data_IF_882401934536
#
_entry.id   IF_882401934536
#
_cell.length_a   1.000
_cell.length_b   1.000
_cell.length_c   1.000
_cell.angle_alpha   90.00
_cell.angle_beta   90.00
_cell.angle_gamma   90.00
#
_symmetry.space_group_name_H-M   'P 1'
#
loop_
_entity.id
_entity.type
_entity.pdbx_description
1 polymer ?
#
# COMPACT_ATOMS: atom_id res chain seq x y z
N UNK A 1 33.32 56.58 36.41
CA UNK A 1 33.76 56.75 37.17
C UNK A 1 35.42 56.00 36.72
N UNK A 2 36.48 56.79 37.05
CA UNK A 2 38.02 56.33 36.84
C UNK A 2 38.34 54.86 37.49
N UNK A 3 38.72 53.87 36.31
CA UNK A 3 39.09 52.96 36.99
C UNK A 3 40.83 52.86 37.40
N UNK A 4 41.12 53.05 38.52
CA UNK A 4 42.39 52.45 38.42
C UNK A 4 43.35 51.60 37.87
N UNK A 5 44.07 51.66 37.13
CA UNK A 5 44.97 50.41 36.78
C UNK A 5 45.87 50.44 38.22
N UNK A 6 46.76 49.05 37.63
CA UNK A 6 47.96 48.43 38.55
C UNK A 6 48.75 49.68 38.43
N UNK A 7 49.28 50.09 37.53
CA UNK A 7 50.19 50.75 37.21
C UNK A 7 49.92 52.53 37.99
N UNK A 8 48.59 52.80 38.16
CA UNK A 8 48.46 53.96 38.78
C UNK A 8 48.62 53.47 40.45
N UNK A 9 48.60 52.65 40.71
CA UNK A 9 48.71 51.86 42.14
C UNK A 9 50.33 52.31 42.37
N UNK A 10 51.26 51.94 41.57
CA UNK A 10 52.39 51.39 41.66
C UNK A 10 53.00 53.20 41.35
N UNK A 11 52.66 53.77 40.49
CA UNK A 11 53.14 55.05 40.63
C UNK A 11 52.34 56.72 41.74
N UNK A 12 51.51 55.68 42.53
CA UNK A 12 51.07 56.65 43.42
C UNK A 12 51.86 57.42 44.59
N UNK A 13 52.42 58.45 44.56
CA UNK A 13 53.15 59.36 45.36
C UNK A 13 52.30 59.68 46.61
N UNK A 14 52.71 59.52 48.03
CA UNK A 14 52.23 59.97 48.84
C UNK A 14 52.86 60.96 49.88
N UNK A 15 52.30 62.14 50.02
CA UNK A 15 52.81 63.83 50.70
C UNK A 15 53.67 62.98 51.97
N UNK A 16 55.07 63.38 52.44
CA UNK A 16 55.49 62.53 53.97
C UNK A 16 54.77 63.41 55.10
N UNK A 17 54.37 62.88 56.09
CA UNK A 17 53.30 62.83 57.41
C UNK A 17 54.63 63.66 58.12
N UNK A 18 54.01 64.90 58.76
CA UNK A 18 54.73 65.76 59.53
C UNK A 18 54.39 65.15 60.78
N UNK A 19 53.25 64.43 61.29
CA UNK A 19 53.19 63.95 63.00
C UNK A 19 52.58 62.37 62.57
N UNK A 20 52.80 61.71 63.07
CA UNK A 20 52.03 59.94 63.66
C UNK A 20 51.75 59.45 62.06
N UNK A 21 52.44 59.44 61.21
CA UNK A 21 52.23 59.41 59.64
C UNK A 21 52.02 57.34 59.63
N UNK A 22 51.73 56.58 59.19
CA UNK A 22 52.38 55.36 58.50
C UNK A 22 53.51 54.97 57.77
N UNK A 23 54.06 53.85 58.33
CA UNK A 23 55.52 53.63 57.90
C UNK A 23 55.43 53.56 56.57
N UNK A 24 56.61 53.88 55.97
CA UNK A 24 56.89 53.90 54.38
C UNK A 24 56.80 52.63 53.64
N UNK A 25 57.87 51.75 54.25
CA UNK A 25 58.07 50.49 53.90
C UNK A 25 56.56 49.55 53.99
N UNK A 26 55.69 49.64 55.19
CA UNK A 26 54.54 49.00 55.03
C UNK A 26 53.42 48.99 54.37
N UNK A 27 53.35 50.76 53.92
CA UNK A 27 52.19 51.32 52.90
C UNK A 27 52.68 50.69 51.41
N UNK A 28 53.96 51.23 51.58
CA UNK A 28 54.49 50.02 49.60
C UNK A 28 54.42 48.86 49.46
N UNK A 29 54.56 47.69 50.48
CA UNK A 29 53.84 46.40 49.91
C UNK A 29 53.00 46.13 50.25
N UNK A 30 51.74 47.37 50.96
CA UNK A 30 50.46 46.82 50.59
C UNK A 30 50.31 47.05 49.15
N UNK A 31 50.70 48.49 48.83
CA UNK A 31 50.44 48.92 47.54
C UNK A 31 51.29 48.10 46.53
N UNK A 32 52.23 46.90 46.73
CA UNK A 32 52.92 46.20 45.85
C UNK A 32 51.90 45.33 45.36
N UNK A 33 51.34 44.46 46.40
CA UNK A 33 50.39 43.05 46.62
C UNK A 33 49.15 43.63 46.36
N UNK A 34 48.60 45.12 46.80
CA UNK A 34 47.24 45.42 46.08
C UNK A 34 46.98 45.78 44.51
N UNK A 35 48.56 46.22 43.80
CA UNK A 35 49.32 46.06 42.02
C UNK A 35 48.99 44.84 41.54
N UNK A 36 49.61 43.12 42.17
CA UNK A 36 49.93 42.73 41.78
C UNK A 36 47.74 41.60 41.79
N UNK A 37 47.26 42.20 43.07
CA UNK A 37 45.67 41.37 43.06
C UNK A 37 45.19 42.19 42.04
N UNK A 38 45.26 43.57 41.68
CA UNK A 38 44.50 44.07 40.69
C UNK A 38 45.00 43.42 39.44
N UNK A 39 46.17 43.54 39.42
CA UNK A 39 46.35 42.96 37.71
C UNK A 39 45.77 41.87 37.28
N UNK A 40 46.08 40.40 38.80
CA UNK A 40 45.43 39.29 38.55
C UNK A 40 43.68 38.94 38.03
N UNK A 41 42.96 39.74 39.03
CA UNK A 41 41.69 40.46 38.78
C UNK A 41 41.15 41.02 37.40
N UNK A 42 42.03 41.87 36.67
CA UNK A 42 41.98 42.31 35.47
C UNK A 42 42.06 41.11 34.88
N UNK A 43 43.08 40.07 34.17
CA UNK A 43 43.02 39.66 33.68
C UNK A 43 42.14 38.19 33.58
N UNK A 44 41.96 37.94 34.80
CA UNK A 44 40.14 37.11 34.91
C UNK A 44 39.24 37.50 34.89
N UNK A 45 39.22 39.18 34.97
CA UNK A 45 37.85 40.05 33.82
C UNK A 45 38.08 39.54 32.64
N UNK A 46 39.36 39.86 32.23
CA UNK A 46 39.30 39.78 30.63
C UNK A 46 38.97 38.74 29.76
N UNK A 47 39.74 37.14 30.42
CA UNK A 47 39.54 36.52 30.20
C UNK A 47 37.97 36.01 30.18
N UNK A 48 37.19 36.01 31.26
CA UNK A 48 35.65 35.88 31.31
C UNK A 48 34.88 36.36 30.97
N UNK A 49 35.20 37.82 30.35
CA UNK A 49 34.67 38.35 29.12
C UNK A 49 34.87 37.77 27.39
N UNK A 50 35.86 37.36 27.63
CA UNK A 50 36.55 36.66 26.41
C UNK A 50 35.37 35.20 26.31
N UNK A 51 35.77 34.97 27.31
CA UNK A 51 34.84 33.52 27.13
C UNK A 51 33.36 33.70 27.19
N UNK A 52 32.48 34.90 27.90
CA UNK A 52 31.25 35.38 27.89
C UNK A 52 30.81 35.53 26.03
N UNK A 53 31.82 36.16 25.51
CA UNK A 53 31.73 36.50 24.23
C UNK A 53 31.23 35.13 23.16
N UNK A 54 32.67 34.41 23.53
CA UNK A 54 32.61 33.22 22.57
C UNK A 54 31.43 32.37 23.04
N UNK A 55 31.26 31.87 24.61
CA UNK A 55 29.90 31.35 24.82
C UNK A 55 28.68 31.69 24.10
N UNK A 56 28.25 33.16 24.25
CA UNK A 56 26.98 33.58 23.18
C UNK A 56 27.10 33.47 21.98
N UNK A 57 28.17 33.82 21.27
CA UNK A 57 28.51 33.14 19.85
C UNK A 57 28.03 31.73 19.34
N UNK A 58 28.31 30.90 20.34
CA UNK A 58 28.15 29.53 20.10
C UNK A 58 26.57 29.30 20.41
N UNK A 59 26.12 30.09 21.40
CA UNK A 59 25.02 29.26 22.05
C UNK A 59 23.89 29.63 20.66
N UNK A 60 23.98 31.16 19.93
CA UNK A 60 23.31 31.77 19.21
C UNK A 60 23.40 30.97 17.80
N UNK A 61 24.38 30.41 17.77
CA UNK A 61 24.79 29.11 16.09
C UNK A 61 23.88 27.99 16.89
N UNK A 62 23.95 27.57 17.69
CA UNK A 62 23.06 26.66 18.39
C UNK A 62 21.74 26.78 17.87
N UNK A 63 21.01 27.81 18.97
CA UNK A 63 19.73 28.35 18.69
C UNK A 63 18.96 28.64 16.85
N UNK A 64 20.23 28.87 16.32
CA UNK A 64 20.08 29.26 14.56
C UNK A 64 19.78 27.73 13.97
N UNK A 65 20.69 26.63 14.38
CA UNK A 65 20.81 25.49 13.73
C UNK A 65 19.44 24.26 14.36
N UNK A 66 19.16 24.63 15.63
CA UNK A 66 17.57 24.06 15.84
C UNK A 66 16.49 24.88 15.32
N UNK A 67 16.35 26.20 15.37
CA UNK A 67 14.91 26.85 14.68
C UNK A 67 15.51 26.19 12.92
N UNK A 68 16.56 26.09 12.58
CA UNK A 68 16.40 25.27 11.33
C UNK A 68 15.76 24.20 11.33
N UNK A 69 16.46 22.87 11.98
CA UNK A 69 15.91 21.68 12.27
C UNK A 69 14.63 21.73 12.74
N UNK A 70 14.08 22.70 13.34
CA UNK A 70 12.72 22.91 13.63
C UNK A 70 11.95 23.39 12.29
N UNK A 71 12.19 24.07 11.53
CA UNK A 71 11.58 24.55 10.16
C UNK A 71 11.97 23.24 9.39
N UNK A 72 12.36 22.54 9.48
CA UNK A 72 12.57 21.28 8.18
C UNK A 72 12.05 20.38 8.74
N UNK A 73 11.70 19.81 10.13
CA UNK A 73 10.97 18.96 10.78
C UNK A 73 9.17 19.66 9.98
N UNK A 74 8.94 21.37 10.48
CA UNK A 74 7.80 21.18 10.07
C UNK A 74 7.31 21.21 8.86
N UNK A 75 8.18 21.21 7.60
CA UNK A 75 8.11 21.25 6.30
C UNK A 75 8.10 19.37 5.74
N UNK A 76 8.57 18.37 6.73
CA UNK A 76 8.12 17.42 6.62
C UNK A 76 7.41 17.26 6.77
N UNK A 77 6.78 17.36 8.10
CA UNK A 77 5.21 17.01 8.32
C UNK A 77 4.42 17.38 7.26
N UNK A 78 4.30 19.14 6.64
CA UNK A 78 3.24 19.09 5.89
C UNK A 78 3.24 18.21 4.13
N UNK A 79 4.53 18.16 4.20
CA UNK A 79 4.80 17.27 2.93
C UNK A 79 3.90 15.81 3.14
N UNK A 80 4.54 15.49 4.17
CA UNK A 80 3.83 14.04 4.50
C UNK A 80 1.53 14.32 5.03
N UNK A 81 1.39 15.30 5.00
CA UNK A 81 0.18 15.35 5.14
C UNK A 81 -0.58 15.66 3.67
N UNK A 82 0.41 16.76 3.10
CA UNK A 82 0.00 16.41 1.43
C UNK A 82 0.11 15.26 0.45
N UNK A 83 1.20 14.06 0.97
CA UNK A 83 1.52 13.36 0.23
C UNK A 83 0.19 12.03 0.95
N UNK A 84 0.04 12.31 2.01
CA UNK A 84 -1.44 11.39 2.20
C UNK A 84 -2.87 11.96 1.83
N UNK A 85 -2.72 13.27 1.78
CA UNK A 85 -4.07 13.67 1.02
C UNK A 85 -4.05 13.66 -0.56
N UNK A 86 -3.01 13.45 -1.16
CA UNK A 86 -2.99 13.12 -2.39
C UNK A 86 -3.31 11.70 -2.42
N UNK A 87 -2.42 10.41 -1.83
CA UNK A 87 -2.65 9.09 -1.90
C UNK A 87 -4.01 8.62 -1.19
N UNK A 88 -4.52 9.66 -0.36
CA UNK A 88 -6.34 9.55 -0.36
C UNK A 88 -7.17 9.42 -1.66
N UNK A 89 -6.95 10.58 -2.01
CA UNK A 89 -7.46 11.19 -3.08
C UNK A 89 -7.66 10.36 -4.42
N UNK A 90 -6.25 9.74 -4.82
CA UNK A 90 -5.69 8.92 -6.06
C UNK A 90 -7.01 7.42 -5.48
N UNK A 91 -6.01 7.02 -4.42
CA UNK A 91 -7.19 5.67 -3.77
C UNK A 91 -8.42 5.82 -4.62
N UNK A 92 -9.35 6.85 -3.66
CA UNK A 92 -10.29 7.30 -4.09
C UNK A 92 -11.12 7.27 -5.51
N UNK A 93 -9.74 8.08 -6.45
CA UNK A 93 -10.52 7.72 -7.96
C UNK A 93 -10.23 6.60 -8.43
N UNK A 94 -9.15 5.69 -8.27
CA UNK A 94 -8.78 4.37 -8.45
C UNK A 94 -9.73 3.30 -8.13
N UNK A 95 -10.45 3.71 -6.91
CA UNK A 95 -11.88 2.83 -6.47
C UNK A 95 -13.34 3.52 -7.54
N UNK A 96 -13.31 4.52 -7.68
CA UNK A 96 -14.66 4.96 -8.22
C UNK A 96 -14.46 4.62 -9.70
N UNK A 97 -13.35 4.52 -10.30
CA UNK A 97 -12.84 4.43 -12.04
C UNK A 97 -13.19 2.78 -11.71
N UNK A 98 -12.59 1.68 -10.75
CA UNK A 98 -12.57 0.46 -10.69
C UNK A 98 -14.46 0.02 -10.56
N UNK A 99 -14.94 0.89 -9.97
CA UNK A 99 -16.66 0.59 -9.52
C UNK A 99 -17.13 0.94 -11.05
N UNK A 100 -16.63 1.96 -11.78
CA UNK A 100 -17.49 1.98 -13.04
C UNK A 100 -17.14 1.04 -14.28
N UNK A 101 -15.83 0.92 -14.52
CA UNK A 101 -15.21 -0.67 -15.12
C UNK A 101 -16.32 -2.03 -15.10
N UNK A 102 -16.69 -1.73 -13.28
CA UNK A 102 -16.95 -3.30 -13.33
C UNK A 102 -18.18 -3.35 -13.54
N UNK A 103 -18.92 -1.94 -13.35
CA UNK A 103 -20.54 -1.72 -13.74
C UNK A 103 -20.96 -1.88 -15.28
N UNK A 104 -19.88 -1.21 -16.04
CA UNK A 104 -19.77 -1.63 -17.48
C UNK A 104 -19.84 -2.93 -17.52
N UNK A 105 -18.53 -3.31 -16.94
CA UNK A 105 -18.47 -4.65 -17.38
C UNK A 105 -20.07 -5.64 -16.90
N UNK A 106 -20.08 -5.20 -16.25
CA UNK A 106 -21.44 -5.86 -15.44
C UNK A 106 -22.37 -5.97 -16.70
N UNK A 107 -23.07 -5.08 -17.24
CA UNK A 107 -23.86 -4.35 -18.26
C UNK A 107 -23.64 -5.08 -19.41
N UNK A 108 -22.72 -5.15 -19.85
CA UNK A 108 -22.11 -5.60 -20.95
C UNK A 108 -22.23 -7.33 -21.00
N UNK A 109 -21.90 -8.46 -19.91
CA UNK A 109 -22.57 -8.78 -20.23
C UNK A 109 -23.44 -9.83 -19.86
N UNK A 110 -24.57 -8.92 -18.89
CA UNK A 110 -25.69 -8.85 -18.94
C UNK A 110 -26.56 -8.68 -20.04
N UNK A 111 -25.75 -7.89 -20.96
CA UNK A 111 -26.71 -7.32 -22.19
C UNK A 111 -26.00 -8.24 -23.50
N UNK A 112 -25.14 -9.15 -23.66
CA UNK A 112 -24.78 -10.59 -24.22
C UNK A 112 -25.29 -11.76 -23.89
N UNK A 113 -25.55 -11.49 -22.34
CA UNK A 113 -26.45 -12.80 -21.76
C UNK A 113 -27.93 -13.06 -22.37
N UNK A 114 -28.65 -11.86 -22.72
CA UNK A 114 -29.88 -11.78 -23.07
C UNK A 114 -30.06 -11.54 -24.58
N UNK A 115 -28.87 -11.44 -25.22
CA UNK A 115 -28.75 -11.19 -26.59
C UNK A 115 -28.47 -13.00 -26.95
N UNK A 116 -27.55 -13.38 -26.33
CA UNK A 116 -27.60 -15.24 -26.27
C UNK A 116 -28.56 -15.95 -26.50
N UNK A 117 -29.63 -15.61 -25.07
CA UNK A 117 -30.96 -16.33 -24.48
C UNK A 117 -32.09 -16.06 -25.44
N UNK A 118 -32.22 -14.86 -26.13
CA UNK A 118 -32.94 -14.74 -27.35
C UNK A 118 -32.41 -15.49 -28.53
N UNK A 119 -31.63 -15.48 -28.93
CA UNK A 119 -30.34 -16.48 -30.20
C UNK A 119 -31.11 -17.77 -30.12
N UNK A 120 -30.81 -18.52 -28.78
CA UNK A 120 -31.15 -19.44 -28.39
C UNK A 120 -32.61 -19.79 -28.54
N UNK A 121 -33.65 -19.21 -28.30
CA UNK A 121 -35.00 -19.48 -28.31
C UNK A 121 -35.49 -19.09 -29.75
N UNK A 122 -34.69 -18.08 -30.73
CA UNK A 122 -34.89 -18.25 -31.75
C UNK A 122 -34.04 -19.55 -32.98
N UNK A 123 -33.41 -20.27 -32.08
CA UNK A 123 -32.76 -21.29 -32.95
C UNK A 123 -33.55 -22.52 -32.56
N UNK A 124 -33.85 -22.30 -31.33
CA UNK A 124 -34.88 -23.45 -30.72
C UNK A 124 -36.40 -23.52 -31.36
N UNK A 125 -36.96 -22.26 -32.49
CA UNK A 125 -38.13 -22.59 -32.61
C UNK A 125 -38.10 -22.62 -34.41
N UNK A 126 -37.01 -22.16 -34.69
CA UNK A 126 -36.34 -22.84 -36.25
C UNK A 126 -36.15 -24.15 -36.22
N UNK A 127 -35.60 -24.95 -35.47
CA UNK A 127 -35.71 -26.37 -35.29
C UNK A 127 -36.98 -26.87 -35.11
N UNK A 128 -37.75 -26.29 -34.70
CA UNK A 128 -39.08 -27.39 -34.16
C UNK A 128 -39.83 -27.06 -35.64
N UNK A 129 -39.76 -25.82 -36.36
CA UNK A 129 -40.34 -25.58 -37.65
C UNK A 129 -39.78 -26.50 -38.77
N UNK A 130 -38.58 -26.63 -38.48
CA UNK A 130 -37.71 -27.30 -39.70
C UNK A 130 -37.96 -28.93 -39.74
N UNK A 131 -38.40 -29.39 -38.33
CA UNK A 131 -38.70 -30.78 -38.05
C UNK A 131 -40.10 -30.81 -38.73
N UNK A 132 -40.87 -30.11 -38.01
CA UNK A 132 -42.49 -30.28 -38.47
C UNK A 132 -42.75 -30.05 -40.24
N UNK A 133 -41.61 -29.19 -40.85
CA UNK A 133 -42.31 -29.29 -42.17
C UNK A 133 -41.49 -30.66 -42.61
N UNK A 134 -40.10 -31.16 -42.27
CA UNK A 134 -40.11 -32.75 -42.78
C UNK A 134 -40.67 -33.84 -42.29
N UNK A 135 -41.29 -33.74 -41.16
CA UNK A 135 -42.51 -34.65 -40.87
C UNK A 135 -43.71 -34.63 -42.21
N UNK A 136 -44.29 -33.51 -42.24
CA UNK A 136 -44.99 -32.89 -43.26
C UNK A 136 -44.55 -33.40 -44.51
N UNK A 137 -43.50 -33.48 -45.23
CA UNK A 137 -43.02 -33.92 -46.47
C UNK A 137 -43.12 -35.30 -46.66
N UNK A 138 -42.00 -35.78 -45.20
CA UNK A 138 -42.34 -37.32 -45.30
C UNK A 138 -44.07 -38.29 -45.15
N UNK A 139 -44.97 -37.60 -44.23
CA UNK A 139 -46.00 -37.77 -44.31
C UNK A 139 -46.23 -37.83 -45.65
N UNK A 140 -46.55 -36.66 -46.34
CA UNK A 140 -47.12 -36.51 -47.48
C UNK A 140 -46.60 -37.72 -48.65
N UNK A 141 -45.35 -38.12 -48.58
CA UNK A 141 -44.57 -38.81 -49.51
C UNK A 141 -45.18 -40.17 -48.82
N UNK A 142 -45.23 -40.98 -47.83
CA UNK A 142 -45.83 -41.84 -47.22
C UNK A 142 -46.97 -42.05 -47.96
N UNK A 143 -48.03 -41.02 -47.91
CA UNK A 143 -49.47 -41.17 -48.07
C UNK A 143 -49.54 -41.39 -50.04
N UNK A 144 -48.43 -40.79 -50.67
CA UNK A 144 -48.44 -41.03 -52.37
C UNK A 144 -48.17 -42.34 -52.68
N UNK A 145 -47.40 -43.12 -51.90
CA UNK A 145 -46.71 -44.30 -51.99
C UNK A 145 -47.90 -45.30 -51.70
N UNK A 146 -48.64 -45.06 -50.61
CA UNK A 146 -49.52 -45.82 -50.29
C UNK A 146 -50.97 -45.67 -51.18
N UNK A 147 -50.91 -44.41 -51.89
CA UNK A 147 -52.14 -44.44 -52.85
C UNK A 147 -51.87 -45.44 -54.12
N UNK A 148 -49.93 -45.39 -53.97
CA UNK A 148 -50.25 -46.09 -55.79
C UNK A 148 -49.70 -47.82 -55.48
N UNK A 149 -49.72 -48.02 -53.74
CA UNK A 149 -50.07 -49.66 -53.80
C UNK A 149 -51.07 -49.81 -52.79
N UNK A 150 -52.24 -50.26 -53.04
CA UNK A 150 -53.51 -50.53 -52.83
C UNK A 150 -53.16 -51.26 -51.32
N UNK A 151 -53.35 -51.68 -50.54
CA UNK A 151 -53.14 -52.38 -49.04
C UNK A 151 -53.53 -53.63 -49.47
N UNK A 152 -52.34 -54.57 -49.56
CA UNK A 152 -52.25 -56.13 -49.87
C UNK A 152 -52.58 -56.47 -48.28
N UNK A 153 -54.04 -57.08 -48.35
CA UNK A 153 -54.49 -57.84 -47.25
C UNK A 153 -53.90 -59.15 -46.46
N UNK A 154 -53.34 -58.57 -44.86
CA UNK A 154 -52.66 -59.90 -44.35
C UNK A 154 -53.79 -61.37 -45.10
N UNK A 155 -53.61 -61.75 -45.27
CA UNK A 155 -54.05 -63.37 -45.30
C UNK A 155 -52.52 -63.78 -44.81
N UNK A 156 -51.80 -64.50 -43.55
CA UNK A 156 -51.87 -65.78 -42.95
C UNK A 156 -52.43 -66.08 -41.62
N UNK A 157 -53.26 -66.77 -42.58
CA UNK A 157 -54.69 -67.50 -40.76
C UNK A 157 -53.06 -68.36 -40.11
N UNK A 158 -53.24 -68.29 -38.91
CA UNK A 158 -52.59 -69.28 -37.70
C UNK A 158 -52.99 -70.78 -38.18
N UNK A 159 -52.62 -72.02 -37.49
CA UNK A 159 -52.20 -72.28 -36.56
C UNK A 159 -51.00 -73.04 -36.25
N UNK A 160 -50.13 -72.57 -34.85
CA UNK A 160 -49.93 -74.06 -34.17
C UNK A 160 -48.69 -74.45 -33.94
N UNK A 161 -48.38 -75.21 -32.54
CA UNK A 161 -47.26 -76.11 -32.14
C UNK A 161 -45.79 -74.80 -32.22
N UNK A 162 -45.00 -74.62 -31.33
CA UNK A 162 -44.67 -75.40 -29.78
C UNK A 162 -44.54 -74.74 -28.13
N UNK A 163 -45.33 -75.29 -27.42
CA UNK A 163 -44.90 -74.99 -26.24
C UNK A 163 -43.21 -75.43 -26.05
N UNK A 164 -42.10 -75.41 -25.42
CA UNK A 164 -42.45 -74.85 -23.48
C UNK A 164 -41.03 -74.21 -23.05
N UNK A 165 -40.51 -73.91 -22.40
CA UNK A 165 -40.18 -72.82 -21.72
C UNK A 165 -38.16 -72.83 -21.52
N UNK A 166 -37.84 -71.58 -20.85
CA UNK A 166 -36.65 -71.70 -19.74
C UNK A 166 -35.41 -71.05 -20.27
N UNK A 167 -34.82 -70.11 -19.42
CA UNK A 167 -33.87 -69.62 -19.47
C UNK A 167 -32.89 -68.38 -19.79
N UNK A 168 -32.81 -67.69 -20.05
CA UNK A 168 -31.57 -67.41 -18.84
C UNK A 168 -31.28 -65.56 -19.01
N UNK A 169 -31.27 -65.01 -17.85
CA UNK A 169 -31.27 -63.37 -17.47
C UNK A 169 -29.38 -62.95 -18.34
N UNK A 170 -29.43 -61.75 -17.66
CA UNK A 170 -29.82 -59.93 -17.88
C UNK A 170 -29.12 -59.32 -18.61
N UNK A 171 -29.12 -58.28 -18.84
CA UNK A 171 -28.23 -56.84 -18.92
C UNK A 171 -27.21 -56.69 -19.75
N UNK A 172 -26.82 -55.35 -20.47
CA UNK A 172 -26.19 -54.37 -19.63
C UNK A 172 -26.53 -53.01 -19.63
N UNK A 173 -26.63 -52.54 -18.30
CA UNK A 173 -26.75 -51.15 -17.86
C UNK A 173 -25.58 -50.12 -18.77
N UNK A 174 -25.77 -49.41 -19.63
CA UNK A 174 -24.88 -48.46 -19.99
C UNK A 174 -25.12 -47.31 -19.51
N UNK A 175 -23.90 -46.90 -18.30
CA UNK A 175 -23.58 -46.24 -17.53
C UNK A 175 -23.50 -44.72 -18.46
N UNK A 176 -23.83 -44.14 -19.14
CA UNK A 176 -23.42 -42.47 -19.57
C UNK A 176 -22.54 -41.78 -18.44
N UNK A 177 -20.88 -42.05 -18.04
CA UNK A 177 -20.01 -41.69 -17.43
C UNK A 177 -20.10 -39.90 -18.72
N UNK A 178 -20.96 -38.95 -17.52
CA UNK A 178 -19.98 -37.69 -18.14
C UNK A 178 -18.62 -37.77 -17.29
N UNK A 179 -17.97 -36.95 -18.02
CA UNK A 179 -16.49 -36.84 -17.43
C UNK A 179 -16.57 -35.41 -16.61
N UNK A 180 -16.98 -35.08 -15.07
CA UNK A 180 -16.74 -33.81 -14.74
C UNK A 180 -15.42 -33.33 -15.13
N UNK A 181 -15.25 -32.83 -15.74
CA UNK A 181 -14.27 -32.03 -15.99
C UNK A 181 -13.68 -30.97 -14.88
N UNK A 182 -13.20 -31.40 -13.21
CA UNK A 182 -12.73 -30.40 -12.60
C UNK A 182 -11.69 -29.43 -13.40
N UNK A 183 -11.81 -28.29 -13.25
CA UNK A 183 -10.68 -27.39 -13.41
C UNK A 183 -9.28 -27.99 -12.92
N UNK A 184 -8.52 -27.96 -13.19
CA UNK A 184 -7.14 -28.64 -11.97
C UNK A 184 -6.98 -27.43 -10.73
N UNK A 185 -6.87 -28.12 -9.19
CA UNK A 185 -6.05 -27.37 -8.51
C UNK A 185 -5.31 -26.61 -8.56
N UNK A 186 -5.62 -25.30 -8.23
CA UNK A 186 -4.17 -24.28 -8.45
C UNK A 186 -3.50 -24.71 -7.34
N UNK A 187 -2.16 -25.20 -7.78
CA UNK A 187 -1.24 -25.24 -6.93
C UNK A 187 -1.45 -23.98 -5.57
N UNK A 188 -1.23 -24.14 -3.89
CA UNK A 188 -0.73 -23.25 -3.01
C UNK A 188 0.33 -22.59 -3.95
N UNK A 189 0.38 -20.98 -4.05
CA UNK A 189 1.26 -20.29 -4.05
C UNK A 189 2.55 -20.67 -2.86
N UNK A 190 3.90 -20.92 -3.56
CA UNK A 190 4.88 -20.75 -2.50
C UNK A 190 5.09 -19.46 -2.19
N UNK A 191 5.88 -19.69 -0.68
CA UNK A 191 5.60 -18.00 -0.07
C UNK A 191 6.79 -17.38 -0.81
N UNK A 192 6.74 -16.26 -1.02
CA UNK A 192 7.07 -14.99 -1.43
C UNK A 192 8.41 -14.56 -0.28
N UNK A 193 9.21 -15.24 -0.63
CA UNK A 193 10.22 -15.09 0.46
C UNK A 193 11.01 -13.84 0.06
N UNK A 194 10.86 -12.88 0.86
CA UNK A 194 11.51 -11.00 0.84
C UNK A 194 12.61 -11.12 1.41
N UNK A 195 13.75 -11.05 1.07
CA UNK A 195 14.85 -10.88 1.58
C UNK A 195 14.85 -9.25 1.90
N UNK A 196 14.44 -8.65 3.14
CA UNK A 196 14.76 -6.96 4.17
C UNK A 196 16.69 -7.59 3.48
N UNK A 197 17.14 -5.97 3.82
CA UNK A 197 18.32 -5.34 3.08
C UNK A 197 19.78 -6.01 4.64
N UNK A 198 19.08 -6.99 5.34
CA UNK A 198 19.44 -7.42 6.48
C UNK A 198 19.49 -8.82 6.79
N UNK A 199 18.86 -9.39 6.42
CA UNK A 199 19.45 -11.16 5.97
C UNK A 199 18.66 -11.91 6.91
N UNK A 200 17.05 -11.10 7.63
CA UNK A 200 16.43 -12.07 8.52
C UNK A 200 15.46 -12.41 7.29
N UNK A 201 14.63 -13.82 7.22
CA UNK A 201 13.90 -14.49 6.18
C UNK A 201 12.52 -14.24 7.38
N UNK A 202 11.30 -13.86 7.02
CA UNK A 202 10.26 -13.83 7.05
C UNK A 202 9.24 -14.63 6.34
N UNK A 203 8.37 -15.90 6.79
CA UNK A 203 7.39 -16.29 5.31
C UNK A 203 6.17 -15.68 6.22
N UNK A 204 5.23 -15.08 4.88
CA UNK A 204 3.70 -14.52 4.88
C UNK A 204 3.31 -15.66 4.97
#
# INVERSE_FOLDING_TARGET
>A
MARLLPIDLVNAQFPKASFGGYKHEEVNDLIDRAARALEELTAENEDLRSQVVRLRAELDQMRNEERLVKDAIMSAQRAGELLRGDAQREADLIREEARQQARAERSQAQHDAETLREEVERLRTQRKRFIAEQRALLEKSLRELNDIEPPTQAVVSAPSSSATPEAEEPAPTFAQQYPTRLPPATKPLDPVVVEDENGEKWVS
#
